data_IF_473328928038
#
_entry.id   IF_473328928038
#
_cell.length_a   1.000
_cell.length_b   1.000
_cell.length_c   1.000
_cell.angle_alpha   90.00
_cell.angle_beta   90.00
_cell.angle_gamma   90.00
#
_symmetry.space_group_name_H-M   'P 1'
#
loop_
_entity.id
_entity.type
_entity.pdbx_description
1 polymer ?
#
# COMPACT_ATOMS: atom_id res chain seq x y z
N UNK A 1 37.18 10.29 11.95
CA UNK A 1 35.99 11.22 11.88
C UNK A 1 35.04 10.11 12.21
N UNK A 2 33.68 11.17 12.87
CA UNK A 2 32.43 10.35 13.69
C UNK A 2 31.58 9.59 12.03
N UNK A 3 31.70 10.21 10.86
CA UNK A 3 31.17 9.66 9.93
C UNK A 3 31.80 8.41 9.21
N UNK A 4 33.17 8.24 9.07
CA UNK A 4 33.79 6.52 9.09
C UNK A 4 33.09 5.55 9.80
N UNK A 5 32.93 5.75 11.39
CA UNK A 5 32.61 5.25 12.15
C UNK A 5 31.09 4.83 11.95
N UNK A 6 30.49 5.73 11.47
CA UNK A 6 29.10 5.60 11.12
C UNK A 6 28.57 4.61 9.50
N UNK A 7 29.81 5.18 8.92
CA UNK A 7 29.75 4.07 7.71
C UNK A 7 30.16 2.66 8.01
N UNK A 8 31.39 2.34 8.59
CA UNK A 8 31.42 0.88 9.52
C UNK A 8 30.89 0.29 9.92
N UNK A 9 29.99 1.00 10.64
CA UNK A 9 28.85 0.40 11.11
C UNK A 9 27.92 -0.23 10.81
N UNK A 10 27.42 0.62 9.41
CA UNK A 10 26.71 0.29 7.96
C UNK A 10 26.93 -1.00 7.81
N UNK A 11 28.28 -0.99 7.14
CA UNK A 11 28.99 -1.89 6.34
C UNK A 11 29.07 -3.36 7.46
N UNK A 12 28.89 -3.44 8.80
CA UNK A 12 29.09 -4.02 9.87
C UNK A 12 27.54 -4.83 9.67
N UNK A 13 26.82 -4.08 10.13
CA UNK A 13 25.43 -4.17 9.68
C UNK A 13 24.17 -5.05 8.87
N UNK A 14 25.02 -5.12 7.89
CA UNK A 14 24.58 -5.76 6.05
C UNK A 14 24.90 -7.28 6.59
N UNK A 15 25.46 -7.55 7.55
CA UNK A 15 25.39 -9.16 7.90
C UNK A 15 24.47 -9.14 8.98
N UNK A 16 23.93 -10.77 8.89
CA UNK A 16 22.86 -11.34 10.18
C UNK A 16 23.98 -10.98 11.54
N UNK A 17 25.27 -11.57 11.31
CA UNK A 17 26.08 -11.57 12.55
C UNK A 17 26.75 -9.93 13.02
N UNK A 18 26.63 -9.51 11.91
CA UNK A 18 27.47 -8.15 12.61
C UNK A 18 26.18 -7.20 12.97
N UNK A 19 25.22 -7.16 12.35
CA UNK A 19 24.18 -6.71 13.21
C UNK A 19 23.78 -7.45 14.96
N UNK A 20 23.73 -8.84 14.61
CA UNK A 20 23.51 -9.46 15.74
C UNK A 20 24.66 -8.63 16.78
N UNK A 21 25.85 -8.58 16.39
CA UNK A 21 27.01 -8.11 17.51
C UNK A 21 26.74 -6.64 17.59
N UNK A 22 26.08 -5.55 16.30
CA UNK A 22 26.11 -4.01 17.19
C UNK A 22 25.14 -4.37 17.40
N UNK A 23 23.64 -4.86 17.58
CA UNK A 23 22.57 -4.70 18.60
C UNK A 23 22.88 -5.37 19.69
N UNK A 24 24.00 -6.35 20.09
CA UNK A 24 24.04 -6.59 21.61
C UNK A 24 24.51 -5.77 22.08
N UNK A 25 25.80 -5.07 21.51
CA UNK A 25 26.53 -3.86 22.52
C UNK A 25 26.06 -2.86 22.70
N UNK A 26 24.75 -2.52 21.80
CA UNK A 26 23.65 -1.46 21.92
C UNK A 26 22.71 -1.70 22.98
N UNK A 27 22.41 -2.82 23.33
CA UNK A 27 21.24 -3.14 24.22
C UNK A 27 21.94 -4.25 25.25
N UNK A 28 22.96 -4.49 25.77
CA UNK A 28 23.67 -5.50 26.53
C UNK A 28 24.20 -4.29 28.05
N UNK A 29 23.62 -3.04 27.91
CA UNK A 29 23.79 -2.47 29.68
C UNK A 29 22.74 -2.07 30.20
N UNK A 30 21.70 -2.77 29.71
CA UNK A 30 20.19 -2.72 30.89
C UNK A 30 20.54 -3.70 32.04
N UNK A 31 21.58 -5.03 31.86
CA UNK A 31 21.47 -5.91 33.08
C UNK A 31 22.90 -5.78 34.06
N UNK A 32 23.39 -4.78 34.27
CA UNK A 32 24.75 -4.31 34.55
C UNK A 32 24.30 -2.67 35.50
N UNK A 33 23.70 -3.21 36.34
CA UNK A 33 23.28 -1.87 37.78
C UNK A 33 24.71 -1.48 38.03
N UNK A 34 25.57 -0.43 37.21
CA UNK A 34 26.70 -0.03 37.95
C UNK A 34 26.35 1.40 37.27
N UNK A 35 26.58 2.30 38.15
CA UNK A 35 26.28 3.66 38.05
C UNK A 35 27.31 4.39 36.78
N UNK A 36 26.61 4.14 35.57
CA UNK A 36 27.03 5.21 34.64
C UNK A 36 25.93 4.81 33.55
N UNK A 37 24.47 4.87 33.40
CA UNK A 37 23.82 4.72 32.41
C UNK A 37 23.49 5.09 31.08
N UNK A 38 24.87 5.92 30.64
CA UNK A 38 24.62 6.86 29.52
C UNK A 38 24.83 6.47 27.99
N UNK A 39 25.92 5.39 28.24
CA UNK A 39 27.15 4.81 26.96
C UNK A 39 25.98 4.37 25.76
N UNK A 40 25.03 3.39 26.21
CA UNK A 40 24.94 2.15 25.40
C UNK A 40 22.94 2.62 24.11
N UNK A 41 22.49 3.46 24.69
CA UNK A 41 21.43 4.88 24.62
C UNK A 41 22.11 5.41 23.40
N UNK A 42 23.85 5.71 23.65
CA UNK A 42 24.19 6.58 23.07
C UNK A 42 24.51 6.21 21.27
N UNK A 43 24.10 5.00 20.94
CA UNK A 43 24.95 4.64 19.23
C UNK A 43 23.45 5.48 18.73
N UNK A 44 22.39 5.08 18.90
CA UNK A 44 21.04 5.28 18.02
C UNK A 44 20.99 7.23 18.19
N UNK A 45 21.49 7.33 19.11
CA UNK A 45 21.47 8.88 19.44
C UNK A 45 22.35 9.72 19.12
N UNK A 46 23.62 9.16 18.76
CA UNK A 46 24.53 9.56 18.18
C UNK A 46 24.81 9.99 16.43
N UNK A 47 23.96 8.49 15.89
CA UNK A 47 23.86 8.22 14.73
C UNK A 47 22.44 9.51 14.17
N UNK A 48 21.70 9.77 15.36
CA UNK A 48 20.42 10.72 14.96
C UNK A 48 20.92 11.92 15.26
N UNK A 49 22.39 12.21 15.76
CA UNK A 49 23.16 13.80 16.13
C UNK A 49 23.64 13.53 14.76
N UNK A 50 24.29 12.90 14.32
CA UNK A 50 25.16 12.93 12.78
C UNK A 50 23.80 13.78 11.89
N UNK A 51 22.97 12.93 11.81
CA UNK A 51 21.84 13.76 10.61
C UNK A 51 21.45 14.76 10.96
N UNK A 52 21.86 15.63 12.20
CA UNK A 52 21.80 17.16 12.14
C UNK A 52 23.68 17.81 12.05
N UNK A 53 24.20 16.91 11.53
CA UNK A 53 25.51 17.94 11.03
C UNK A 53 25.51 18.46 9.42
N UNK A 54 26.06 19.69 9.99
CA UNK A 54 26.97 20.32 8.78
C UNK A 54 27.62 19.82 7.55
N UNK A 55 28.39 18.57 7.78
CA UNK A 55 29.21 17.88 7.00
C UNK A 55 28.05 16.86 6.41
N UNK A 56 27.87 17.52 5.15
CA UNK A 56 26.77 16.01 3.99
C UNK A 56 27.31 14.67 4.21
N UNK A 57 28.96 14.52 4.09
CA UNK A 57 29.01 12.55 4.62
C UNK A 57 28.50 12.30 5.82
N UNK A 58 28.75 12.84 6.71
CA UNK A 58 27.98 12.63 7.99
C UNK A 58 27.15 12.24 8.25
N UNK A 59 26.15 13.21 7.60
CA UNK A 59 24.72 12.92 7.57
C UNK A 59 24.23 11.67 6.36
N UNK A 60 24.99 11.47 5.23
CA UNK A 60 24.55 10.41 4.25
C UNK A 60 25.21 9.31 5.22
N UNK A 61 25.98 8.99 5.41
CA UNK A 61 26.84 8.02 6.15
C UNK A 61 26.26 6.88 7.57
N UNK A 62 25.63 8.12 8.27
CA UNK A 62 23.90 8.24 9.43
C UNK A 62 22.88 7.82 8.50
N UNK A 63 22.81 8.26 7.78
CA UNK A 63 21.01 7.85 7.29
C UNK A 63 21.03 6.04 6.60
N UNK A 64 22.68 6.29 6.04
CA UNK A 64 22.55 4.68 5.11
C UNK A 64 22.88 3.65 6.56
N UNK A 65 23.24 3.74 7.24
CA UNK A 65 23.59 3.20 8.41
C UNK A 65 22.31 2.92 9.44
N UNK A 66 21.38 3.96 9.49
CA UNK A 66 19.87 3.94 10.28
C UNK A 66 19.20 3.07 9.33
N UNK A 67 19.56 3.25 7.91
CA UNK A 67 18.53 2.06 7.07
C UNK A 67 18.64 0.93 6.97
N UNK A 68 20.12 0.46 6.75
CA UNK A 68 20.50 -0.44 7.16
C UNK A 68 19.96 -1.59 8.32
N UNK A 69 20.32 -0.47 8.97
CA UNK A 69 19.58 -1.24 10.93
C UNK A 69 18.02 -1.84 10.55
N UNK A 70 17.23 -0.66 10.05
CA UNK A 70 16.48 -0.93 9.86
C UNK A 70 15.61 -1.61 8.72
N UNK A 71 16.53 -2.73 7.91
CA UNK A 71 15.66 -3.82 7.58
C UNK A 71 15.72 -4.89 8.29
N UNK A 72 16.19 -5.24 9.62
CA UNK A 72 15.30 -6.11 10.29
C UNK A 72 14.65 -6.13 11.04
N UNK A 73 14.07 -6.84 11.45
CA UNK A 73 12.51 -6.77 12.19
C UNK A 73 13.22 -6.32 13.55
N UNK A 74 13.75 -6.50 14.17
CA UNK A 74 14.84 -6.35 15.43
C UNK A 74 15.25 -5.27 15.41
N UNK A 75 15.63 -4.57 14.21
CA UNK A 75 16.27 -3.29 14.00
C UNK A 75 15.58 -2.11 14.29
N UNK A 76 14.28 -2.40 13.45
CA UNK A 76 12.91 -1.47 13.81
C UNK A 76 12.14 -1.34 14.86
N UNK A 77 12.23 -2.77 16.03
CA UNK A 77 11.72 -2.91 16.97
C UNK A 77 12.91 -2.07 18.29
N UNK A 78 14.23 -2.42 17.71
CA UNK A 78 14.99 -1.40 18.13
C UNK A 78 15.10 0.56 18.50
N UNK A 79 14.83 0.82 16.83
CA UNK A 79 14.67 2.21 16.86
C UNK A 79 12.88 2.85 17.43
N UNK A 80 12.49 1.73 17.70
CA UNK A 80 11.21 2.34 17.90
C UNK A 80 10.72 2.41 19.37
N UNK A 81 12.07 1.46 19.97
CA UNK A 81 12.00 1.68 21.49
C UNK A 81 13.37 2.52 21.94
N UNK A 82 13.48 3.35 20.87
CA UNK A 82 15.05 4.14 21.47
C UNK A 82 13.78 5.83 22.22
N UNK A 83 14.92 6.37 22.62
CA UNK A 83 14.05 7.81 23.05
C UNK A 83 14.90 8.93 22.60
N UNK A 84 15.82 8.50 21.28
CA UNK A 84 15.89 9.27 19.74
C UNK A 84 14.79 9.15 19.26
N UNK A 85 13.99 8.81 19.16
CA UNK A 85 12.53 8.46 18.27
C UNK A 85 11.97 9.94 17.33
N UNK A 86 11.47 10.46 18.64
CA UNK A 86 10.85 11.57 17.74
C UNK A 86 12.15 12.25 17.06
N UNK A 87 13.14 12.99 17.48
CA UNK A 87 14.04 13.39 16.98
C UNK A 87 14.69 12.88 15.82
N UNK A 88 14.70 11.59 15.96
CA UNK A 88 14.57 10.64 14.31
C UNK A 88 13.95 11.16 13.54
N UNK A 89 12.58 10.54 13.72
CA UNK A 89 11.56 11.36 12.78
C UNK A 89 11.73 13.09 12.37
N UNK A 90 11.44 13.62 13.03
CA UNK A 90 11.81 15.23 12.56
C UNK A 90 13.18 15.57 11.54
N UNK A 91 13.87 14.49 12.26
CA UNK A 91 15.67 14.53 11.60
C UNK A 91 15.23 14.01 9.86
N UNK A 92 14.83 13.24 9.58
CA UNK A 92 14.71 12.11 8.47
C UNK A 92 13.88 12.65 7.72
N UNK A 93 12.94 13.29 8.25
CA UNK A 93 11.40 13.97 7.79
C UNK A 93 12.28 15.22 6.74
N UNK A 94 12.83 15.91 7.75
CA UNK A 94 13.46 17.17 7.05
C UNK A 94 14.10 17.07 5.70
N UNK A 95 14.90 15.89 5.62
CA UNK A 95 16.01 15.47 5.01
C UNK A 95 15.57 14.67 3.93
N UNK A 96 13.83 14.60 3.86
CA UNK A 96 13.68 14.29 2.61
C UNK A 96 13.81 15.24 1.79
N UNK A 97 13.73 16.33 1.63
CA UNK A 97 13.89 17.21 0.52
C UNK A 97 15.31 17.61 0.82
N UNK A 98 16.51 16.90 1.06
CA UNK A 98 17.66 17.24 0.86
C UNK A 98 18.07 16.88 -0.81
N UNK A 99 19.20 17.94 -1.08
CA UNK A 99 19.94 17.81 -2.88
C UNK A 99 20.33 16.83 -2.45
N UNK A 100 21.26 16.09 -1.82
CA UNK A 100 21.87 14.71 -1.58
C UNK A 100 21.30 13.69 -1.86
N UNK A 101 20.85 13.23 -3.26
CA UNK A 101 19.65 12.00 -3.23
C UNK A 101 20.08 10.84 -2.51
N UNK A 102 21.48 10.00 -1.75
CA UNK A 102 22.02 9.40 -1.21
C UNK A 102 21.28 8.95 -0.10
N UNK A 103 21.09 10.45 0.62
CA UNK A 103 20.64 11.36 1.92
C UNK A 103 19.13 11.02 1.97
N UNK A 104 18.60 11.70 1.06
CA UNK A 104 16.77 11.90 0.89
C UNK A 104 16.31 10.74 0.82
N UNK A 105 17.17 9.59 -0.12
CA UNK A 105 16.93 8.18 -0.25
C UNK A 105 16.98 7.14 0.40
N UNK A 106 18.20 7.21 1.59
CA UNK A 106 18.32 6.40 2.62
C UNK A 106 17.20 7.02 3.78
N UNK A 107 16.77 8.81 4.21
CA UNK A 107 15.71 9.08 4.94
C UNK A 107 14.30 7.85 4.54
N UNK A 108 14.09 7.96 3.12
CA UNK A 108 12.41 7.30 2.74
C UNK A 108 12.76 6.24 3.00
N UNK A 109 13.65 5.31 2.60
CA UNK A 109 13.92 3.60 3.41
C UNK A 109 13.43 3.68 4.83
N UNK A 110 13.83 4.78 5.19
CA UNK A 110 13.96 4.44 6.91
C UNK A 110 12.47 4.39 7.50
N UNK A 111 11.82 6.14 6.73
CA UNK A 111 10.61 5.77 7.01
C UNK A 111 9.64 5.17 6.46
N UNK A 112 9.73 4.37 5.25
CA UNK A 112 9.03 3.00 4.42
C UNK A 112 9.15 1.81 5.61
N UNK A 113 10.07 1.47 5.62
CA UNK A 113 10.26 0.06 6.83
C UNK A 113 9.91 0.13 7.90
N UNK A 114 9.58 1.40 8.35
CA UNK A 114 8.99 1.53 9.68
C UNK A 114 7.44 1.21 9.67
N UNK A 115 6.54 1.61 8.61
CA UNK A 115 5.48 1.45 7.92
C UNK A 115 5.23 -0.19 8.24
N UNK A 116 6.07 -0.92 7.81
CA UNK A 116 5.82 -2.46 7.11
C UNK A 116 5.58 -2.90 8.68
N UNK A 117 5.59 -2.04 9.46
CA UNK A 117 5.59 -2.98 11.07
C UNK A 117 4.03 -3.56 11.54
N UNK A 118 4.39 -4.89 11.77
CA UNK A 118 3.41 -5.51 12.23
C UNK A 118 3.90 -6.02 13.61
N UNK A 119 3.50 -5.22 14.83
CA UNK A 119 2.88 -6.05 15.77
C UNK A 119 3.13 -7.08 16.31
N UNK A 120 4.23 -7.50 16.79
CA UNK A 120 4.33 -9.17 16.97
C UNK A 120 3.52 -9.74 17.98
N UNK A 121 2.43 -10.87 17.86
CA UNK A 121 1.19 -10.88 19.20
C UNK A 121 1.23 -10.59 20.15
N UNK A 122 -0.14 -10.77 20.58
CA UNK A 122 -0.30 -9.38 22.15
C UNK A 122 0.13 -10.40 23.27
N UNK A 123 1.15 -10.14 23.92
CA UNK A 123 1.90 -9.81 25.01
C UNK A 123 1.49 -8.51 25.60
N UNK A 124 1.12 -7.89 25.88
CA UNK A 124 0.36 -6.67 26.34
C UNK A 124 0.24 -5.33 25.99
N UNK A 125 -0.87 -4.93 25.31
CA UNK A 125 -1.19 -3.77 25.54
C UNK A 125 -0.54 -3.01 24.20
N UNK A 126 -1.24 -3.30 23.01
CA UNK A 126 -1.32 -2.48 21.76
C UNK A 126 -2.62 -2.49 20.79
N UNK A 127 -4.09 -2.97 21.39
CA UNK A 127 -4.93 -3.13 20.59
C UNK A 127 -5.92 -2.09 20.39
N UNK A 128 -5.91 -1.35 19.17
CA UNK A 128 -6.28 -0.28 18.54
C UNK A 128 -7.06 -0.06 17.40
N UNK A 129 -8.09 -0.91 17.65
CA UNK A 129 -8.80 -1.26 16.18
C UNK A 129 -9.06 0.17 15.94
N UNK A 130 -9.09 0.34 14.38
CA UNK A 130 -9.08 1.98 13.32
C UNK A 130 -10.90 2.15 13.91
N UNK A 131 -11.67 1.46 14.10
CA UNK A 131 -13.26 1.64 13.94
C UNK A 131 -13.69 2.86 15.35
N UNK A 132 -12.53 2.71 16.11
CA UNK A 132 -13.05 4.11 17.57
C UNK A 132 -12.94 5.38 17.17
N UNK A 133 -12.35 5.91 16.16
CA UNK A 133 -11.93 7.29 15.98
C UNK A 133 -12.99 7.58 14.86
N UNK A 134 -13.34 6.85 14.33
CA UNK A 134 -14.64 7.94 13.21
C UNK A 134 -16.35 8.07 14.01
N UNK A 135 -16.22 7.77 15.10
CA UNK A 135 -17.55 7.23 15.65
C UNK A 135 -17.58 8.02 17.37
N UNK A 136 -16.86 9.01 17.06
CA UNK A 136 -16.77 9.63 18.36
C UNK A 136 -17.05 11.39 18.78
N UNK A 137 -17.41 12.27 17.84
CA UNK A 137 -18.05 13.66 18.46
C UNK A 137 -19.35 12.91 19.62
N UNK A 138 -19.15 13.65 20.38
CA UNK A 138 -19.99 13.27 21.53
C UNK A 138 -20.29 11.80 22.08
N UNK A 139 -19.01 12.22 23.14
CA UNK A 139 -19.14 11.99 24.87
C UNK A 139 -18.28 12.12 25.67
N UNK A 140 -18.19 12.98 26.76
CA UNK A 140 -17.23 12.95 27.44
C UNK A 140 -17.37 11.46 29.09
N UNK A 141 -15.93 11.22 28.96
CA UNK A 141 -15.54 10.39 30.20
C UNK A 141 -14.51 10.03 29.98
N UNK A 142 -13.53 10.71 31.94
CA UNK A 142 -12.43 10.26 31.96
C UNK A 142 -11.38 8.71 32.29
N UNK A 143 -10.33 9.01 32.07
CA UNK A 143 -9.81 7.41 32.51
C UNK A 143 -8.96 6.94 30.99
N UNK A 144 -7.77 7.29 31.42
CA UNK A 144 -6.10 6.73 30.82
C UNK A 144 -6.22 7.71 29.15
N UNK A 145 -4.97 8.72 29.24
CA UNK A 145 -4.85 9.45 28.10
C UNK A 145 -4.24 8.86 26.99
N UNK A 146 -5.00 9.18 25.81
CA UNK A 146 -5.13 8.84 24.40
C UNK A 146 -3.96 9.45 23.73
N UNK A 147 -3.05 10.54 24.23
CA UNK A 147 -3.00 11.61 23.45
C UNK A 147 -1.15 11.36 22.93
N UNK A 148 -0.54 10.37 23.32
CA UNK A 148 0.71 10.28 22.89
C UNK A 148 0.56 9.21 21.81
N UNK A 149 -0.86 8.85 21.32
CA UNK A 149 -0.14 7.80 19.93
C UNK A 149 -1.23 8.41 18.90
N UNK A 150 -1.81 9.72 19.61
CA UNK A 150 -2.89 10.45 18.30
C UNK A 150 -1.41 11.53 17.60
N UNK A 151 -0.51 11.99 18.15
CA UNK A 151 0.08 12.96 17.71
C UNK A 151 1.27 12.06 16.80
N UNK A 152 1.62 11.28 17.36
CA UNK A 152 3.01 10.28 16.69
C UNK A 152 1.89 9.45 15.06
N UNK A 153 0.97 9.66 15.05
CA UNK A 153 0.02 9.21 13.72
C UNK A 153 0.22 10.35 12.61
N UNK A 154 -0.28 11.80 13.09
CA UNK A 154 -0.54 12.84 12.75
C UNK A 154 0.81 13.36 12.08
N UNK A 155 1.94 13.55 12.93
CA UNK A 155 3.15 13.49 12.59
C UNK A 155 3.85 12.40 11.01
N UNK A 156 3.48 10.85 11.26
CA UNK A 156 3.61 10.52 10.10
C UNK A 156 2.97 10.63 9.43
N UNK A 157 1.46 10.98 9.43
CA UNK A 157 0.30 11.59 8.27
C UNK A 157 1.14 12.63 7.48
N UNK A 158 1.76 13.63 8.30
CA UNK A 158 2.41 15.12 7.48
C UNK A 158 4.11 14.34 6.81
N UNK A 159 4.74 13.56 7.34
CA UNK A 159 5.84 13.07 6.91
C UNK A 159 5.75 12.06 5.77
N UNK A 160 4.15 11.56 5.46
CA UNK A 160 3.56 11.24 4.38
C UNK A 160 3.33 11.85 3.28
N UNK A 161 3.45 13.28 3.44
CA UNK A 161 3.08 13.58 1.47
C UNK A 161 4.01 14.31 1.50
N UNK A 162 5.60 14.81 2.27
CA UNK A 162 6.77 14.96 1.58
C UNK A 162 7.66 13.87 1.75
N UNK A 163 7.12 12.78 1.69
CA UNK A 163 7.73 11.24 1.64
C UNK A 163 6.85 10.83 0.25
N UNK A 164 6.03 11.03 -0.41
CA UNK A 164 5.61 11.36 -1.58
C UNK A 164 6.27 12.07 -2.49
N UNK A 165 6.29 12.90 -2.20
CA UNK A 165 6.90 14.06 -3.10
C UNK A 165 7.95 13.48 -3.62
N UNK A 166 9.40 13.16 -2.26
CA UNK A 166 10.98 12.84 -2.62
C UNK A 166 10.94 11.62 -3.04
N UNK A 167 9.82 10.87 -3.04
CA UNK A 167 10.04 9.58 -3.91
C UNK A 167 9.58 9.79 -5.13
N UNK A 168 8.64 10.60 -5.51
CA UNK A 168 8.40 11.07 -6.90
C UNK A 168 9.64 11.70 -7.74
N UNK A 169 10.40 12.86 -6.88
CA UNK A 169 11.77 13.12 -7.12
C UNK A 169 12.42 11.79 -7.60
N UNK A 170 12.55 11.00 -6.26
CA UNK A 170 13.70 9.81 -6.72
C UNK A 170 13.28 9.02 -7.92
N UNK A 171 12.00 9.20 -8.08
CA UNK A 171 11.87 7.87 -9.22
C UNK A 171 12.32 8.92 -10.59
N UNK A 172 12.52 10.05 -10.50
CA UNK A 172 12.70 10.85 -12.23
C UNK A 172 14.62 11.32 -12.23
N UNK A 173 14.84 10.38 -10.94
CA UNK A 173 16.52 10.47 -10.86
C UNK A 173 17.15 9.59 -12.28
N UNK A 174 18.27 9.90 -12.39
CA UNK A 174 19.32 9.07 -13.21
C UNK A 174 20.05 7.83 -12.55
N UNK A 175 19.95 7.85 -11.27
CA UNK A 175 20.48 6.60 -10.23
C UNK A 175 19.35 5.38 -10.18
N UNK A 176 19.80 4.43 -10.48
CA UNK A 176 19.10 2.97 -10.21
C UNK A 176 18.97 2.87 -8.99
N UNK A 177 19.95 3.21 -8.23
CA UNK A 177 19.70 2.37 -6.84
C UNK A 177 18.64 3.02 -6.19
N UNK A 178 18.74 4.83 -6.34
CA UNK A 178 17.56 5.47 -6.05
C UNK A 178 16.04 5.00 -6.06
N UNK A 179 15.86 4.96 -7.68
CA UNK A 179 14.87 4.75 -7.91
C UNK A 179 14.48 3.27 -7.64
N UNK A 180 15.36 2.49 -7.81
CA UNK A 180 14.62 1.25 -7.04
C UNK A 180 14.30 0.88 -5.56
N UNK A 181 15.30 2.15 -4.68
CA UNK A 181 14.76 2.63 -3.25
C UNK A 181 13.50 3.15 -3.28
N UNK A 182 13.03 4.05 -4.23
CA UNK A 182 12.37 4.33 -4.37
C UNK A 182 10.55 3.97 -4.63
N UNK A 183 10.76 3.06 -5.40
CA UNK A 183 9.89 1.92 -5.91
C UNK A 183 9.67 0.82 -4.49
N UNK A 184 10.66 0.43 -4.23
CA UNK A 184 10.51 -0.52 -2.71
C UNK A 184 9.80 0.18 -1.53
N UNK A 185 10.46 1.74 -1.45
CA UNK A 185 9.27 2.61 -0.42
C UNK A 185 7.85 3.13 -0.71
N UNK A 186 7.26 3.12 -2.06
CA UNK A 186 6.10 3.16 -2.33
C UNK A 186 5.36 1.71 -2.04
N UNK A 187 5.87 0.32 -2.24
CA UNK A 187 5.50 -0.49 -1.71
C UNK A 187 4.96 -0.85 -0.69
N UNK A 188 6.39 -0.36 0.03
CA UNK A 188 5.63 -0.79 1.41
C UNK A 188 4.58 0.72 2.30
N UNK A 189 4.58 1.45 1.46
CA UNK A 189 3.52 2.62 2.12
C UNK A 189 1.76 1.89 1.66
N UNK A 190 1.91 1.24 0.85
CA UNK A 190 0.87 0.37 0.18
C UNK A 190 0.23 -0.62 0.84
N UNK A 191 0.96 -1.21 1.87
CA UNK A 191 1.06 -2.16 2.85
C UNK A 191 -0.47 -1.87 3.24
N UNK A 192 -0.30 -0.68 4.72
CA UNK A 192 -1.86 -0.21 4.69
C UNK A 192 -2.89 0.76 4.36
N UNK A 193 -4.09 0.64 4.48
CA UNK A 193 -5.49 1.18 3.45
C UNK A 193 -4.93 3.05 3.77
N UNK A 194 -4.69 3.30 5.33
CA UNK A 194 -5.00 4.56 5.33
C UNK A 194 -3.64 5.80 4.28
N UNK A 195 -2.66 5.12 4.04
CA UNK A 195 -1.18 5.51 3.05
C UNK A 195 -1.72 5.15 2.01
N UNK A 196 -2.57 4.12 1.43
CA UNK A 196 -2.53 4.01 -0.13
C UNK A 196 -4.19 5.31 0.06
N UNK A 197 -4.76 5.72 0.66
CA UNK A 197 -5.76 6.61 0.59
C UNK A 197 -5.01 8.42 0.57
N UNK A 198 -3.73 8.71 1.39
CA UNK A 198 -2.70 9.85 1.37
C UNK A 198 -2.12 9.50 -0.21
N UNK A 199 -1.64 8.61 -0.66
CA UNK A 199 -0.92 8.62 -1.88
C UNK A 199 -1.90 8.70 -2.76
N UNK A 200 -2.88 7.99 -3.17
CA UNK A 200 -4.10 8.54 -3.76
C UNK A 200 -4.42 9.90 -3.87
N UNK A 201 -4.63 10.66 -3.34
CA UNK A 201 -4.96 11.84 -2.80
C UNK A 201 -3.91 12.89 -3.04
N UNK A 202 -2.50 12.62 -3.63
CA UNK A 202 -1.32 13.11 -3.08
C UNK A 202 -1.71 13.72 -4.88
N UNK A 203 -0.94 15.12 -5.29
CA UNK A 203 -0.81 15.37 -6.19
C UNK A 203 0.46 15.07 -6.99
N UNK A 204 1.24 13.94 -6.39
CA UNK A 204 2.16 13.29 -7.01
C UNK A 204 1.84 11.73 -7.85
N UNK A 205 0.45 11.80 -7.64
CA UNK A 205 0.36 10.52 -7.68
C UNK A 205 0.52 9.93 -9.61
N UNK A 206 -0.36 10.95 -9.97
CA UNK A 206 -0.34 10.57 -11.91
C UNK A 206 1.28 11.00 -11.98
N UNK A 207 2.01 11.46 -11.57
CA UNK A 207 3.44 11.91 -11.82
C UNK A 207 4.34 10.34 -11.53
N UNK A 208 3.82 10.01 -10.61
CA UNK A 208 4.55 8.53 -10.02
C UNK A 208 4.09 7.74 -10.82
N UNK A 209 2.92 7.43 -11.10
CA UNK A 209 1.80 6.00 -12.07
C UNK A 209 3.23 6.10 -13.52
N UNK A 210 3.00 7.55 -14.34
CA UNK A 210 3.80 7.73 -15.25
C UNK A 210 4.97 7.46 -15.41
N UNK A 211 5.83 7.97 -14.18
CA UNK A 211 7.36 7.54 -14.08
C UNK A 211 7.70 5.76 -13.74
N UNK A 212 6.77 5.31 -13.18
CA UNK A 212 6.86 3.67 -13.20
C UNK A 212 6.61 3.52 -14.50
N UNK A 213 5.62 3.72 -15.14
CA UNK A 213 5.54 3.43 -16.58
C UNK A 213 6.70 3.56 -17.71
N UNK A 214 7.42 4.43 -17.27
CA UNK A 214 8.35 4.82 -17.83
C UNK A 214 9.62 3.61 -17.74
N UNK A 215 9.66 3.62 -16.25
CA UNK A 215 10.64 2.70 -15.63
C UNK A 215 11.21 1.14 -16.18
N UNK A 216 9.61 0.51 -16.74
CA UNK A 216 9.67 -0.73 -17.07
C UNK A 216 10.20 -0.68 -18.30
N UNK A 217 10.77 0.29 -19.23
CA UNK A 217 11.77 0.54 -20.30
C UNK A 217 13.50 0.90 -20.06
N UNK A 218 13.51 0.33 -18.39
CA UNK A 218 14.85 0.85 -18.12
C UNK A 218 15.76 -0.11 -18.65
N UNK A 219 16.69 0.37 -18.88
CA UNK A 219 18.46 -0.53 -19.39
C UNK A 219 18.45 -1.49 -18.43
N UNK A 220 18.44 -0.82 -17.06
CA UNK A 220 18.61 -1.45 -16.30
C UNK A 220 17.96 -2.80 -15.80
N UNK A 221 17.19 -3.83 -15.85
CA UNK A 221 16.80 -4.81 -15.38
C UNK A 221 15.75 -4.92 -14.22
N UNK A 222 16.89 -4.74 -12.77
CA UNK A 222 16.09 -4.64 -11.75
C UNK A 222 15.44 -3.44 -11.58
N UNK A 223 15.92 -2.40 -12.17
CA UNK A 223 14.81 -0.64 -11.75
C UNK A 223 13.86 -1.32 -12.42
N UNK A 224 13.47 -1.55 -13.86
CA UNK A 224 11.97 -2.18 -14.47
C UNK A 224 11.77 -3.02 -13.96
N UNK A 225 12.06 -4.26 -13.19
CA UNK A 225 11.31 -5.09 -12.50
C UNK A 225 10.62 -4.48 -11.08
N UNK A 226 11.38 -3.83 -10.17
CA UNK A 226 11.33 -2.89 -9.02
C UNK A 226 10.05 -2.07 -9.61
N UNK A 227 9.94 -1.32 -10.75
CA UNK A 227 8.64 -0.66 -10.97
C UNK A 227 7.21 -1.58 -11.43
N UNK A 228 7.62 -2.46 -12.22
CA UNK A 228 6.19 -3.54 -12.49
C UNK A 228 5.92 -4.22 -10.75
N UNK A 229 6.39 -4.24 -10.20
CA UNK A 229 6.36 -4.86 -8.32
C UNK A 229 5.49 -3.75 -8.00
N UNK A 230 6.04 -2.51 -8.23
CA UNK A 230 5.24 -1.41 -7.82
C UNK A 230 4.25 -1.05 -8.50
N UNK A 231 4.05 -1.07 -9.49
CA UNK A 231 2.38 -0.69 -10.01
C UNK A 231 1.50 -1.82 -10.04
N UNK A 232 2.21 -3.46 -9.59
CA UNK A 232 1.38 -4.62 -9.29
C UNK A 232 0.80 -4.33 -8.12
N UNK A 233 1.26 -4.13 -6.72
CA UNK A 233 1.54 -3.53 -5.65
C UNK A 233 0.12 -2.52 -6.13
N UNK A 234 0.43 -1.71 -6.21
CA UNK A 234 -0.99 -0.03 -6.59
C UNK A 234 -2.19 -1.02 -7.15
N UNK A 235 -2.00 -1.77 -8.19
CA UNK A 235 -2.87 -2.04 -8.59
C UNK A 235 -4.04 -3.10 -7.78
N UNK A 236 -3.16 -3.91 -6.73
CA UNK A 236 -4.07 -5.10 -5.71
C UNK A 236 -5.17 -4.29 -5.03
N UNK A 237 -5.45 -2.80 -4.59
CA UNK A 237 -6.09 -2.54 -3.87
C UNK A 237 -7.34 -1.62 -5.52
N UNK A 238 -8.65 -1.17 -4.78
CA UNK A 238 -9.22 -1.03 -5.57
C UNK A 238 -9.41 0.64 -6.08
N UNK A 239 -8.96 1.30 -5.46
CA UNK A 239 -8.68 2.72 -6.21
C UNK A 239 -7.06 2.77 -6.39
N UNK A 240 -6.70 2.26 -6.10
CA UNK A 240 -5.29 2.01 -7.16
C UNK A 240 -5.50 1.34 -8.67
N UNK A 241 -6.03 0.52 -8.58
CA UNK A 241 -6.70 -0.08 -9.86
C UNK A 241 -7.21 1.09 -10.77
N UNK A 242 -8.73 1.51 -9.80
CA UNK A 242 -8.95 2.71 -10.86
C UNK A 242 -8.07 4.20 -11.43
N UNK A 243 -7.38 4.26 -10.58
CA UNK A 243 -6.22 5.38 -11.22
C UNK A 243 -5.81 4.66 -12.21
N UNK A 244 -4.56 3.86 -12.11
CA UNK A 244 -3.99 2.87 -13.22
C UNK A 244 -4.93 3.14 -14.32
N UNK A 245 -6.41 2.42 -14.55
CA UNK A 245 -7.12 2.69 -15.14
C UNK A 245 -7.44 3.54 -16.02
N UNK A 246 -7.64 4.75 -14.94
CA UNK A 246 -7.76 6.16 -15.73
C UNK A 246 -6.96 6.71 -16.73
N UNK A 247 -5.73 6.18 -16.60
CA UNK A 247 -4.59 6.75 -17.01
C UNK A 247 -3.96 5.82 -18.22
N UNK A 248 -4.61 5.48 -19.24
CA UNK A 248 -4.17 4.60 -20.64
C UNK A 248 -2.83 4.62 -21.24
N UNK A 249 -2.59 5.72 -20.67
CA UNK A 249 -0.98 5.32 -21.19
C UNK A 249 -0.06 4.64 -19.96
N UNK A 250 -0.62 4.51 -18.59
CA UNK A 250 0.27 3.82 -17.97
C UNK A 250 0.30 2.22 -18.45
N UNK A 251 -1.51 2.12 -19.02
CA UNK A 251 -1.76 0.52 -19.24
C UNK A 251 -1.21 0.09 -20.42
N UNK A 252 -1.33 0.92 -21.39
CA UNK A 252 -0.73 0.77 -22.76
C UNK A 252 1.05 0.48 -22.63
N UNK A 253 1.53 1.16 -21.87
CA UNK A 253 2.67 1.19 -21.12
C UNK A 253 3.45 -0.61 -20.54
N UNK A 254 2.34 -0.42 -19.81
CA UNK A 254 2.39 -2.41 -19.11
C UNK A 254 2.19 -3.30 -20.34
N UNK A 255 1.47 -2.86 -21.41
CA UNK A 255 1.05 -3.74 -22.66
C UNK A 255 2.55 -3.85 -22.94
N UNK A 256 3.06 -2.72 -23.20
CA UNK A 256 4.00 -2.56 -24.60
C UNK A 256 5.39 -3.20 -23.88
N UNK A 257 5.46 -3.65 -22.58
CA UNK A 257 6.48 -3.48 -22.19
C UNK A 257 6.55 -5.69 -22.13
N UNK A 258 5.75 -6.63 -22.42
CA UNK A 258 5.69 -7.60 -22.66
C UNK A 258 5.85 -7.48 -23.56
N UNK A 259 6.22 -6.53 -24.75
CA UNK A 259 6.73 -6.95 -26.08
C UNK A 259 8.04 -7.39 -26.06
N UNK A 260 8.69 -8.37 -26.44
CA UNK A 260 10.33 -8.82 -26.84
C UNK A 260 11.02 -8.06 -25.69
N UNK A 261 9.97 -8.71 -24.08
CA UNK A 261 11.12 -8.65 -22.99
C UNK A 261 11.97 -10.12 -22.64
N UNK A 262 13.45 -10.23 -22.57
CA UNK A 262 14.04 -11.30 -21.82
C UNK A 262 13.82 -11.82 -20.35
N UNK A 263 13.36 -10.80 -19.69
CA UNK A 263 12.98 -10.52 -18.17
C UNK A 263 11.72 -11.38 -18.07
N UNK A 264 11.78 -12.43 -17.67
CA UNK A 264 10.89 -13.09 -17.16
C UNK A 264 9.92 -12.58 -15.88
N UNK A 265 10.84 -12.16 -15.12
CA UNK A 265 10.37 -11.77 -13.62
C UNK A 265 9.51 -10.57 -13.67
N UNK A 266 9.94 -9.67 -14.78
CA UNK A 266 9.23 -8.13 -15.03
C UNK A 266 7.80 -8.49 -16.15
N UNK A 267 8.14 -9.56 -16.48
CA UNK A 267 6.88 -9.82 -17.38
C UNK A 267 5.96 -10.53 -16.32
N UNK A 268 6.31 -11.73 -15.86
CA UNK A 268 5.20 -12.43 -14.72
C UNK A 268 4.96 -11.16 -13.68
N UNK A 269 5.53 -9.98 -13.35
CA UNK A 269 4.98 -8.97 -12.51
C UNK A 269 3.82 -8.36 -13.60
N UNK A 270 4.39 -7.90 -14.64
CA UNK A 270 3.19 -6.78 -15.48
C UNK A 270 2.11 -8.12 -15.75
N UNK A 271 2.10 -9.00 -16.06
CA UNK A 271 1.16 -10.03 -16.25
C UNK A 271 -0.30 -9.91 -15.21
N UNK A 272 0.78 -9.94 -14.08
CA UNK A 272 -0.02 -9.67 -12.58
C UNK A 272 -0.70 -8.36 -12.40
N UNK A 273 -0.22 -7.29 -12.34
CA UNK A 273 -0.83 -6.40 -13.08
C UNK A 273 -2.16 -6.03 -13.86
N UNK A 274 -2.01 -6.11 -14.50
CA UNK A 274 -2.85 -6.35 -15.72
C UNK A 274 -4.01 -7.41 -15.60
N UNK A 275 -4.01 -8.29 -15.11
CA UNK A 275 -4.66 -8.82 -14.58
C UNK A 275 -5.64 -8.44 -13.22
N UNK A 276 -4.78 -7.83 -12.61
CA UNK A 276 -5.48 -7.30 -11.69
C UNK A 276 -6.38 -5.96 -12.11
N UNK A 277 -5.58 -5.15 -12.89
CA UNK A 277 -6.44 -3.95 -13.32
C UNK A 277 -7.35 -4.38 -15.05
N UNK A 278 -7.95 -5.47 -15.04
CA UNK A 278 -8.85 -5.87 -16.23
C UNK A 278 -9.94 -5.84 -15.86
N UNK A 279 -11.20 -5.15 -16.65
CA UNK A 279 -12.34 -4.19 -15.86
C UNK A 279 -13.52 -5.54 -15.97
N UNK A 280 -14.52 -5.56 -15.48
CA UNK A 280 -15.36 -6.43 -14.99
C UNK A 280 -16.34 -7.53 -16.72
N UNK A 281 -15.68 -8.51 -16.75
CA UNK A 281 -15.99 -9.28 -17.56
C UNK A 281 -17.55 -9.99 -17.29
N UNK A 282 -18.43 -9.90 -18.76
CA UNK A 282 -19.47 -10.08 -19.23
C UNK A 282 -20.05 -11.43 -18.11
N UNK A 283 -21.16 -11.77 -17.15
CA UNK A 283 -21.59 -11.97 -16.39
C UNK A 283 -21.75 -13.74 -17.35
N UNK A 284 -22.41 -14.63 -16.07
CA UNK A 284 -23.07 -15.62 -16.92
C UNK A 284 -24.58 -15.56 -16.91
N UNK A 285 -25.44 -16.26 -17.53
CA UNK A 285 -26.90 -15.72 -17.27
C UNK A 285 -27.32 -16.13 -16.00
N UNK A 286 -27.84 -15.46 -15.83
CA UNK A 286 -28.88 -15.78 -14.65
C UNK A 286 -29.93 -17.14 -14.46
N UNK A 287 -30.24 -18.18 -13.20
CA UNK A 287 -30.42 -19.32 -13.31
C UNK A 287 -32.01 -18.57 -12.72
N UNK A 288 -33.39 -19.34 -13.19
CA UNK A 288 -34.35 -19.19 -12.43
C UNK A 288 -35.04 -20.41 -11.76
N UNK A 289 -34.98 -20.21 -10.20
CA UNK A 289 -35.19 -21.68 -9.20
C UNK A 289 -36.98 -21.43 -9.19
N UNK A 290 -37.52 -20.61 -8.80
CA UNK A 290 -38.83 -20.37 -9.08
C UNK A 290 -39.75 -19.79 -9.36
N UNK A 291 -41.16 -20.12 -10.50
CA UNK A 291 -41.85 -19.58 -11.23
C UNK A 291 -42.91 -19.30 -10.66
N UNK A 292 -43.62 -18.50 -10.48
CA UNK A 292 -45.23 -18.06 -10.05
C UNK A 292 -46.03 -17.17 -11.23
N UNK A 293 -46.85 -17.05 -10.64
CA UNK A 293 -47.95 -16.36 -11.83
C UNK A 293 -47.99 -14.71 -11.70
N UNK A 294 -47.20 -14.30 -10.28
CA UNK A 294 -46.77 -12.92 -10.55
C UNK A 294 -45.62 -12.80 -10.04
N UNK A 295 -44.70 -13.74 -9.44
CA UNK A 295 -43.27 -13.73 -9.05
C UNK A 295 -42.09 -14.26 -9.70
N UNK A 296 -41.02 -14.13 -9.70
CA UNK A 296 -39.79 -15.55 -9.84
C UNK A 296 -38.80 -14.78 -9.06
N UNK A 297 -38.00 -16.20 -8.99
CA UNK A 297 -36.71 -16.50 -8.05
C UNK A 297 -35.90 -16.75 -8.82
N UNK A 298 -34.87 -15.83 -8.65
CA UNK A 298 -33.52 -16.11 -9.97
C UNK A 298 -31.84 -16.16 -8.46
N UNK A 299 -31.23 -17.00 -9.14
CA UNK A 299 -30.03 -16.83 -8.49
C UNK A 299 -28.89 -16.66 -9.29
N UNK A 300 -27.55 -16.52 -9.43
CA UNK A 300 -26.39 -16.39 -10.12
C UNK A 300 -25.09 -17.12 -9.78
N UNK A 301 -24.11 -17.01 -10.09
CA UNK A 301 -22.38 -17.45 -9.61
C UNK A 301 -22.37 -16.32 -9.00
N UNK A 302 -21.34 -16.13 -7.69
CA UNK A 302 -20.92 -14.68 -7.27
C UNK A 302 -19.49 -14.74 -7.86
N UNK A 303 -19.54 -13.38 -7.99
CA UNK A 303 -18.26 -13.11 -9.38
C UNK A 303 -17.49 -12.47 -7.86
N UNK A 304 -16.47 -12.89 -7.67
CA UNK A 304 -14.94 -12.41 -7.04
C UNK A 304 -14.26 -11.07 -7.28
N UNK A 305 -14.17 -10.08 -7.00
CA UNK A 305 -13.11 -9.07 -7.53
C UNK A 305 -11.50 -9.24 -6.80
N UNK A 306 -10.90 -9.66 -7.75
CA UNK A 306 -9.56 -9.71 -7.76
C UNK A 306 -8.23 -8.76 -6.77
N UNK A 307 -9.06 -7.64 -7.27
CA UNK A 307 -8.69 -6.26 -6.20
C UNK A 307 -9.15 -5.52 -5.22
N UNK A 308 -10.10 -6.79 -4.50
CA UNK A 308 -11.19 -6.51 -3.18
C UNK A 308 -12.13 -4.98 -3.14
N UNK A 309 -12.34 -5.36 -4.69
CA UNK A 309 -13.80 -4.25 -5.05
C UNK A 309 -14.93 -4.94 -4.35
N UNK A 310 -16.16 -4.57 -4.26
CA UNK A 310 -17.37 -4.87 -3.24
C UNK A 310 -17.90 -5.45 -4.61
N UNK A 311 -18.62 -6.08 -5.00
CA UNK A 311 -19.53 -6.68 -6.28
C UNK A 311 -20.83 -6.19 -5.75
N UNK A 312 -21.27 -5.58 -6.73
CA UNK A 312 -22.96 -5.29 -6.92
C UNK A 312 -23.54 -5.76 -8.15
N UNK A 313 -25.15 -6.35 -8.13
CA UNK A 313 -25.17 -6.88 -9.48
C UNK A 313 -26.74 -5.94 -9.16
N UNK A 314 -27.07 -5.68 -11.17
CA UNK A 314 -28.22 -5.25 -11.51
C UNK A 314 -29.11 -5.92 -12.39
N UNK A 315 -30.20 -5.88 -11.98
CA UNK A 315 -31.14 -6.90 -12.59
C UNK A 315 -32.00 -6.07 -13.80
N UNK A 316 -31.67 -6.28 -14.99
CA UNK A 316 -32.39 -6.05 -16.22
C UNK A 316 -33.84 -7.19 -16.42
N UNK A 317 -34.87 -6.54 -16.40
CA UNK A 317 -36.26 -7.11 -17.26
C UNK A 317 -37.10 -6.36 -18.53
N UNK A 318 -36.69 -7.01 -19.45
CA UNK A 318 -37.15 -6.39 -21.06
C UNK A 318 -36.23 -4.99 -20.75
N UNK A 319 -34.68 -5.09 -20.99
CA UNK A 319 -34.30 -3.90 -20.92
C UNK A 319 -34.16 -2.80 -20.17
N UNK A 320 -35.59 -2.91 -19.33
CA UNK A 320 -35.50 -2.10 -17.99
C UNK A 320 -34.69 -2.39 -16.29
N UNK A 321 -34.04 -1.65 -15.94
CA UNK A 321 -33.32 -1.68 -14.81
C UNK A 321 -34.70 -1.62 -13.58
N UNK A 322 -34.46 -3.00 -12.78
CA UNK A 322 -35.38 -3.31 -11.88
C UNK A 322 -34.47 -2.88 -10.71
N UNK A 323 -34.18 -1.60 -10.18
CA UNK A 323 -33.15 -1.34 -8.92
C UNK A 323 -32.67 -1.90 -8.41
N UNK A 324 -32.91 -3.31 -8.18
CA UNK A 324 -32.21 -3.79 -6.93
C UNK A 324 -30.43 -3.77 -7.49
N UNK A 325 -29.60 -3.00 -6.75
CA UNK A 325 -28.17 -3.48 -6.12
C UNK A 325 -28.27 -3.96 -5.33
N UNK A 326 -28.04 -5.25 -5.24
CA UNK A 326 -27.79 -6.30 -4.56
C UNK A 326 -26.67 -6.88 -4.47
N UNK A 327 -25.88 -7.20 -2.98
CA UNK A 327 -24.70 -7.81 -2.89
C UNK A 327 -24.88 -9.37 -2.41
N UNK A 328 -26.13 -9.49 -2.82
CA UNK A 328 -26.54 -11.16 -2.92
C UNK A 328 -26.31 -11.92 -4.20
N UNK A 329 -25.89 -12.94 -4.18
CA UNK A 329 -26.08 -14.03 -5.43
C UNK A 329 -27.72 -14.54 -5.54
N UNK A 330 -28.70 -14.06 -5.37
CA UNK A 330 -30.37 -14.14 -5.31
C UNK A 330 -31.37 -13.33 -5.33
N UNK A 331 -32.31 -13.17 -6.18
CA UNK A 331 -33.24 -11.84 -6.47
C UNK A 331 -34.68 -12.98 -6.02
N UNK A 332 -35.89 -11.96 -5.28
CA UNK A 332 -36.71 -12.64 -5.74
C UNK A 332 -37.53 -11.12 -6.34
N UNK A 333 -38.12 -11.29 -7.83
CA UNK A 333 -38.90 -10.62 -8.81
C UNK A 333 -40.08 -10.45 -8.63
N UNK A 334 -40.62 -9.16 -8.19
CA UNK A 334 -42.17 -9.09 -7.87
C UNK A 334 -42.33 -8.89 -8.84
N UNK A 335 -44.53 -8.63 -8.66
CA UNK A 335 -45.32 -7.33 -9.79
C UNK A 335 -44.94 -8.21 -11.14
N UNK A 336 -45.11 -9.01 -11.37
CA UNK A 336 -45.11 -9.36 -12.99
C UNK A 336 -46.79 -9.69 -13.11
N UNK A 337 -46.89 -10.03 -14.59
CA UNK A 337 -48.15 -10.37 -15.01
C UNK A 337 -48.26 -11.80 -15.55
N UNK A 338 -49.70 -12.49 -15.00
CA UNK A 338 -49.43 -13.64 -15.36
C UNK A 338 -49.18 -14.47 -16.85
N UNK A 339 -49.10 -15.31 -17.13
CA UNK A 339 -49.00 -15.91 -17.72
C UNK A 339 -48.26 -14.93 -19.75
N UNK A 340 -47.09 -14.22 -19.08
CA UNK A 340 -46.03 -12.90 -19.48
C UNK A 340 -44.44 -13.75 -19.89
N UNK A 341 -44.45 -13.25 -21.15
CA UNK A 341 -42.80 -13.89 -21.70
C UNK A 341 -42.28 -12.78 -21.08
N UNK A 342 -41.11 -13.11 -19.89
CA UNK A 342 -39.90 -11.76 -19.77
C UNK A 342 -38.57 -12.15 -20.15
N UNK A 343 -38.14 -11.38 -20.47
CA UNK A 343 -36.19 -11.42 -20.80
C UNK A 343 -35.65 -10.70 -19.83
N UNK A 344 -34.80 -11.85 -18.98
CA UNK A 344 -33.68 -11.47 -17.41
C UNK A 344 -32.52 -11.43 -17.69
N UNK A 345 -32.04 -10.33 -17.98
CA UNK A 345 -30.13 -10.30 -18.18
C UNK A 345 -29.97 -9.45 -16.44
N UNK A 346 -28.53 -10.06 -16.23
CA UNK A 346 -28.09 -9.45 -15.26
C UNK A 346 -26.60 -8.46 -15.47
N UNK A 347 -26.52 -7.55 -14.74
CA UNK A 347 -24.57 -6.69 -14.84
C UNK A 347 -24.43 -6.99 -13.38
N UNK A 348 -23.16 -6.86 -13.62
CA UNK A 348 -22.10 -7.19 -12.57
C UNK A 348 -21.62 -5.36 -12.27
N UNK A 349 -21.43 -5.05 -11.39
CA UNK A 349 -21.05 -3.50 -10.80
C UNK A 349 -20.14 -3.58 -9.71
N UNK A 350 -19.18 -2.83 -9.63
CA UNK A 350 -17.95 -2.40 -8.99
C UNK A 350 -17.25 -0.97 -9.22
N UNK A 351 -17.71 -0.58 -7.79
CA UNK A 351 -17.50 0.99 -7.78
C UNK A 351 -18.15 1.73 -9.16
N UNK A 352 -16.95 2.16 -10.15
CA UNK A 352 -17.52 2.97 -11.45
C UNK A 352 -17.30 1.91 -12.64
N UNK A 353 -16.71 0.81 -12.32
CA UNK A 353 -16.82 -0.23 -13.14
C UNK A 353 -18.21 -0.97 -13.31
N UNK A 354 -18.48 -1.19 -14.83
CA UNK A 354 -19.73 -2.28 -14.89
C UNK A 354 -19.68 -3.21 -16.47
N UNK A 355 -20.15 -4.54 -15.92
CA UNK A 355 -19.68 -5.17 -17.02
C UNK A 355 -20.57 -5.04 -18.08
N UNK A 356 -20.52 -5.49 -19.23
CA UNK A 356 -21.60 -6.19 -20.48
C UNK A 356 -22.77 -6.43 -19.76
N UNK A 357 -24.20 -6.72 -19.82
CA UNK A 357 -25.13 -7.79 -20.12
C UNK A 357 -25.02 -9.11 -19.81
N UNK A 358 -24.99 -9.90 -19.48
CA UNK A 358 -25.08 -10.96 -19.45
C UNK A 358 -26.16 -11.65 -20.62
N UNK A 359 -25.79 -12.86 -21.12
CA UNK A 359 -27.00 -13.47 -22.26
C UNK A 359 -28.21 -13.14 -21.18
N UNK A 360 -29.59 -13.31 -22.48
CA UNK A 360 -30.97 -12.89 -21.71
C UNK A 360 -31.33 -14.59 -21.52
N UNK A 361 -31.88 -14.68 -20.63
CA UNK A 361 -32.65 -15.86 -20.51
C UNK A 361 -34.32 -15.12 -19.99
N UNK A 362 -35.50 -16.50 -21.16
CA UNK A 362 -36.63 -16.05 -21.24
C UNK A 362 -36.90 -17.07 -20.46
N UNK A 363 -38.60 -16.68 -19.68
CA UNK A 363 -39.02 -16.93 -18.94
C UNK A 363 -40.34 -16.55 -18.60
N UNK A 364 -41.71 -17.51 -18.67
CA UNK A 364 -42.80 -17.25 -19.00
C UNK A 364 -43.88 -17.29 -17.09
N UNK A 365 -44.41 -16.35 -16.76
CA UNK A 365 -44.93 -16.77 -15.44
C UNK A 365 -46.28 -17.43 -15.80
N UNK A 366 -46.12 -18.23 -14.49
CA UNK A 366 -47.13 -19.31 -14.50
C UNK A 366 -48.75 -18.65 -14.89
N UNK A 367 -50.29 -19.70 -15.37
CA UNK A 367 -51.08 -18.98 -14.82
C UNK A 367 -51.34 -19.01 -13.47
N UNK A 368 -52.68 -18.00 -13.48
CA UNK A 368 -53.32 -17.89 -12.35
C UNK A 368 -53.99 -18.74 -11.46
#
# INVERSE_FOLDING_TARGET
TSGNAAYILGILAETEQGFERIYSIGNKTSSLESVNSCATTLMLDSLVSLLASSDPENVMNASGTLGTLAESQRGRDWMLESRCISSMIDTVTSLLTSENLWTSSNCALILARRGTYTPMKPGKRAVISHRAWLKKEQTTTIGTRPEIVGDKLVDYIYSSNQLITALSKMLTCNDPSACKNACFALSCIFIKKWNQDIFLSSPCCIEILETLAKLLFSEDHETGWFAAVTLHTIAKFPRGCLQIRRHTTVETSMKNSLVNKDNQDLVEEITSALKMIKRLEKPSPPRIRHIDSTWLEIEWNQVISKCGFIITYKIFIDQSCVNQITNGCHCLIDSLKPSTKYRIQLQVTADEDESPLSESVSVTTAEE
#
